data_IF_312936014702
#
_entry.id   IF_312936014702
#
_cell.length_a   1.000
_cell.length_b   1.000
_cell.length_c   1.000
_cell.angle_alpha   90.00
_cell.angle_beta   90.00
_cell.angle_gamma   90.00
#
_symmetry.space_group_name_H-M   'P 1'
#
loop_
_entity.id
_entity.type
_entity.pdbx_description
1 polymer ?
#
# COMPACT_ATOMS: atom_id res chain seq x y z
N UNK A 1 -20.76 15.84 -35.12
CA UNK A 1 -21.63 15.93 -33.51
C UNK A 1 -20.86 16.13 -32.75
N UNK A 2 -20.55 17.20 -31.63
CA UNK A 2 -19.09 17.08 -31.29
C UNK A 2 -20.19 16.61 -29.48
N UNK A 3 -19.52 16.03 -28.70
CA UNK A 3 -19.91 15.98 -27.11
C UNK A 3 -20.14 16.79 -26.72
N UNK A 4 -21.23 17.02 -26.18
CA UNK A 4 -21.95 18.42 -25.26
C UNK A 4 -20.70 18.24 -23.99
N UNK A 5 -20.21 19.32 -23.74
CA UNK A 5 -19.33 19.01 -22.42
C UNK A 5 -19.91 18.79 -21.07
N UNK A 6 -19.13 17.75 -20.52
CA UNK A 6 -19.72 17.35 -19.05
C UNK A 6 -19.40 18.72 -18.06
N UNK A 7 -20.92 19.25 -17.86
CA UNK A 7 -20.91 20.04 -17.00
C UNK A 7 -20.27 20.42 -15.61
N UNK A 8 -19.85 21.56 -14.86
CA UNK A 8 -19.29 20.75 -13.45
C UNK A 8 -20.22 19.98 -12.75
N UNK A 9 -21.44 20.56 -12.66
CA UNK A 9 -22.23 19.46 -11.80
C UNK A 9 -22.56 18.07 -12.18
N UNK A 10 -22.38 17.97 -13.52
CA UNK A 10 -22.53 16.34 -13.83
C UNK A 10 -21.78 15.83 -13.56
N UNK A 11 -20.41 16.63 -13.69
CA UNK A 11 -18.71 15.91 -13.36
C UNK A 11 -18.91 15.70 -11.61
N UNK A 12 -19.45 17.02 -10.47
CA UNK A 12 -19.58 16.37 -9.63
C UNK A 12 -20.89 15.62 -9.42
N UNK A 13 -21.61 15.19 -9.82
CA UNK A 13 -22.81 14.02 -9.15
C UNK A 13 -22.01 12.58 -9.92
N UNK A 14 -21.31 12.80 -10.89
CA UNK A 14 -21.04 11.34 -11.16
C UNK A 14 -19.50 11.01 -10.15
N UNK A 15 -19.35 11.49 -9.72
CA UNK A 15 -18.31 11.48 -8.32
C UNK A 15 -18.43 11.23 -7.14
N UNK A 16 -19.71 11.84 -7.04
CA UNK A 16 -20.28 11.33 -5.73
C UNK A 16 -20.81 10.11 -5.72
N UNK A 17 -21.72 9.55 -7.13
CA UNK A 17 -21.84 8.09 -7.42
C UNK A 17 -20.67 6.94 -7.07
N UNK A 18 -19.75 7.70 -7.69
CA UNK A 18 -18.33 6.74 -7.73
C UNK A 18 -17.81 6.55 -6.12
N UNK A 19 -18.09 7.63 -5.51
CA UNK A 19 -17.30 7.39 -4.10
C UNK A 19 -18.28 6.54 -3.42
N UNK A 20 -20.03 6.63 -3.69
CA UNK A 20 -20.34 5.41 -2.83
C UNK A 20 -20.20 3.77 -3.23
N UNK A 21 -19.69 3.59 -4.60
CA UNK A 21 -18.99 2.64 -5.18
C UNK A 21 -17.72 2.03 -4.47
N UNK A 22 -16.81 3.35 -4.24
CA UNK A 22 -15.78 3.38 -3.87
C UNK A 22 -15.44 2.61 -2.48
N UNK A 23 -16.79 3.30 -1.76
CA UNK A 23 -17.24 2.85 -0.35
C UNK A 23 -17.57 1.42 0.01
N UNK A 24 -18.16 0.80 -1.58
CA UNK A 24 -18.87 -0.28 -1.14
C UNK A 24 -17.94 -1.34 -1.36
N UNK A 25 -17.09 -1.22 -2.29
CA UNK A 25 -15.90 -1.72 -2.67
C UNK A 25 -14.62 -2.10 -1.50
N UNK A 26 -14.51 -0.87 -0.45
CA UNK A 26 -13.46 -1.17 0.48
C UNK A 26 -13.92 -1.51 1.47
N UNK A 27 -15.44 -1.13 2.16
CA UNK A 27 -15.89 -2.44 2.75
C UNK A 27 -16.32 -3.58 2.67
N UNK A 28 -16.28 -4.05 1.60
CA UNK A 28 -17.02 -5.36 1.11
C UNK A 28 -16.22 -6.51 1.81
N UNK A 29 -16.78 -7.68 2.33
CA UNK A 29 -16.30 -8.92 3.27
C UNK A 29 -15.16 -9.65 2.32
N UNK A 30 -13.79 -9.64 3.05
CA UNK A 30 -12.57 -10.23 2.02
C UNK A 30 -12.42 -11.36 3.22
N UNK A 31 -12.78 -12.59 2.10
CA UNK A 31 -13.11 -14.03 2.21
C UNK A 31 -12.22 -14.81 1.04
N UNK A 32 -11.31 -15.69 2.09
CA UNK A 32 -10.58 -16.93 1.20
C UNK A 32 -9.23 -17.05 1.25
N UNK A 33 -8.47 -17.92 0.76
CA UNK A 33 -7.21 -17.95 0.87
C UNK A 33 -6.40 -16.95 -0.48
N UNK A 34 -5.80 -16.02 0.45
CA UNK A 34 -5.17 -15.02 -0.12
C UNK A 34 -3.70 -15.26 0.39
N UNK A 35 -3.16 -16.16 -0.90
CA UNK A 35 -1.55 -16.71 -1.01
C UNK A 35 -0.29 -15.38 -1.00
N UNK A 36 -0.52 -14.73 -1.37
CA UNK A 36 0.47 -13.28 -1.28
C UNK A 36 -0.13 -12.19 -0.92
N UNK A 37 0.29 -10.97 -0.68
CA UNK A 37 0.10 -9.83 0.03
C UNK A 37 1.14 -9.02 -1.12
N UNK A 38 0.79 -7.50 -1.77
CA UNK A 38 1.78 -6.45 -1.43
C UNK A 38 0.93 -5.47 -0.75
N UNK A 39 2.16 -4.63 0.07
CA UNK A 39 1.12 -3.50 0.43
C UNK A 39 2.20 -2.01 0.76
N UNK A 40 1.72 -1.52 0.06
CA UNK A 40 2.40 0.09 -0.18
C UNK A 40 1.72 1.84 0.20
N UNK A 41 2.43 2.41 0.26
CA UNK A 41 2.34 3.31 0.79
C UNK A 41 2.50 4.46 -0.05
N UNK A 42 1.93 5.41 -1.03
CA UNK A 42 2.44 6.79 -1.90
C UNK A 42 1.80 7.90 -0.84
N UNK A 43 2.34 8.93 -1.26
CA UNK A 43 2.51 10.02 -1.18
C UNK A 43 1.48 11.18 -2.26
N UNK A 44 0.45 11.60 -1.92
CA UNK A 44 -0.50 12.45 -2.85
C UNK A 44 -0.28 13.97 -2.25
N UNK A 45 -0.16 14.68 -2.84
CA UNK A 45 -0.29 16.41 -3.20
C UNK A 45 -1.64 16.81 -3.18
N UNK A 46 -2.50 17.09 -2.16
CA UNK A 46 -4.31 17.39 -2.10
C UNK A 46 -4.12 18.52 -2.11
N UNK A 47 -6.01 19.26 -2.83
CA UNK A 47 -5.97 20.79 -2.43
C UNK A 47 -6.94 20.70 -1.55
N UNK A 48 -6.82 20.83 0.09
CA UNK A 48 -7.74 21.34 1.53
C UNK A 48 -7.07 22.52 2.15
N UNK A 49 -8.62 22.76 2.44
CA UNK A 49 -8.89 24.23 3.21
C UNK A 49 -8.33 25.62 2.44
N UNK A 50 -8.04 25.45 1.05
CA UNK A 50 -7.15 26.44 0.06
C UNK A 50 -5.48 26.60 -0.09
N UNK A 51 -5.33 25.42 1.03
CA UNK A 51 -4.02 25.07 0.95
C UNK A 51 -3.56 24.17 0.49
N UNK A 52 -2.19 23.43 -0.21
CA UNK A 52 -1.66 21.94 -1.13
C UNK A 52 -0.88 21.26 0.64
N UNK A 53 -1.77 20.04 0.50
CA UNK A 53 -1.12 19.41 1.80
C UNK A 53 -0.86 17.68 1.16
N UNK A 54 -0.02 17.23 1.93
CA UNK A 54 0.65 15.76 1.80
C UNK A 54 -0.35 14.86 2.22
N UNK A 55 -0.70 14.18 1.41
CA UNK A 55 -1.38 12.91 2.24
C UNK A 55 -0.91 11.69 2.21
N UNK A 56 -1.19 10.22 2.82
CA UNK A 56 -0.54 9.03 2.32
C UNK A 56 -1.30 8.42 2.14
N UNK A 57 -1.48 7.40 1.14
CA UNK A 57 -2.28 6.76 0.43
C UNK A 57 -1.63 5.16 0.78
N UNK A 58 -2.25 4.19 1.72
CA UNK A 58 -2.10 2.81 1.66
C UNK A 58 -3.20 1.70 1.13
N UNK A 59 -2.09 1.00 0.21
CA UNK A 59 -3.12 0.10 -0.78
C UNK A 59 -2.65 -1.10 -0.50
N UNK A 60 -3.56 -2.43 -0.49
CA UNK A 60 -3.07 -3.31 0.09
C UNK A 60 -3.76 -4.34 -1.51
N UNK A 61 -3.03 -5.02 -2.40
CA UNK A 61 -3.09 -5.82 -3.33
C UNK A 61 -2.72 -7.45 -3.01
N UNK A 62 -3.94 -7.88 -3.21
CA UNK A 62 -3.50 -9.95 -2.44
C UNK A 62 -4.01 -10.72 -4.18
N UNK A 63 -2.72 -11.78 -4.05
CA UNK A 63 -3.48 -13.18 -4.75
C UNK A 63 -3.70 -13.69 -4.49
N UNK A 64 -5.18 -14.38 -5.19
CA UNK A 64 -5.96 -15.47 -4.10
C UNK A 64 -5.68 -16.93 -4.88
N UNK A 65 -6.03 -18.10 -4.38
CA UNK A 65 -6.18 -19.09 -4.71
C UNK A 65 -5.67 -19.14 -6.00
N UNK A 66 -6.88 -19.02 -6.82
CA UNK A 66 -6.79 -19.00 -8.24
C UNK A 66 -5.68 -18.41 -8.90
N UNK A 67 -5.14 -17.45 -8.16
CA UNK A 67 -3.49 -16.66 -8.87
C UNK A 67 -4.17 -14.71 -9.15
N UNK A 68 -5.92 -14.87 -9.24
CA UNK A 68 -5.98 -13.57 -9.56
C UNK A 68 -5.39 -12.33 -8.50
N UNK A 69 -5.17 -11.36 -9.25
CA UNK A 69 -4.76 -10.22 -8.25
C UNK A 69 -6.04 -9.16 -8.37
N UNK A 70 -6.27 -9.05 -6.78
CA UNK A 70 -7.43 -8.07 -6.20
C UNK A 70 -6.54 -6.95 -5.06
N UNK A 71 -7.24 -5.90 -5.53
CA UNK A 71 -7.44 -4.34 -4.31
C UNK A 71 -7.77 -4.98 -3.41
N UNK A 72 -7.58 -5.19 -1.67
CA UNK A 72 -7.97 -5.81 -1.10
C UNK A 72 -8.46 -4.34 -0.06
N UNK A 73 -7.64 -3.34 -0.20
CA UNK A 73 -8.37 -2.51 0.49
C UNK A 73 -7.09 -1.34 0.14
N UNK A 74 -7.64 0.26 0.80
CA UNK A 74 -6.68 1.68 0.89
C UNK A 74 -7.50 2.26 1.66
N UNK A 75 -6.31 2.74 2.25
CA UNK A 75 -6.88 4.01 3.35
C UNK A 75 -6.38 5.22 3.22
N UNK A 76 -6.12 6.69 2.92
CA UNK A 76 -5.73 7.67 3.45
C UNK A 76 -5.70 8.42 4.78
N UNK A 77 -4.43 8.38 5.07
CA UNK A 77 -3.72 8.61 5.76
C UNK A 77 -3.07 10.57 6.17
N UNK A 78 -2.64 10.95 7.07
CA UNK A 78 -1.84 12.15 7.57
C UNK A 78 -0.43 11.84 6.99
N UNK A 79 -0.14 10.44 7.74
CA UNK A 79 1.37 10.00 6.90
C UNK A 79 1.39 8.34 7.65
N UNK A 80 2.81 8.14 7.11
CA UNK A 80 2.99 6.99 7.05
C UNK A 80 3.60 6.22 8.36
N UNK A 81 2.61 7.04 9.30
CA UNK A 81 2.92 6.29 10.90
C UNK A 81 2.79 5.24 11.63
N UNK A 82 3.37 4.32 12.16
CA UNK A 82 3.00 3.52 12.94
C UNK A 82 1.18 3.20 13.41
N UNK A 83 0.45 4.16 13.73
CA UNK A 83 -0.99 4.37 14.50
C UNK A 83 -1.76 4.19 12.62
N UNK A 84 -0.94 4.84 11.54
CA UNK A 84 -1.94 4.64 10.50
C UNK A 84 -1.94 3.37 9.70
N UNK A 85 -0.81 2.61 9.66
CA UNK A 85 -0.69 1.23 9.47
C UNK A 85 -0.95 -0.05 10.17
N UNK A 86 -0.93 0.63 11.75
CA UNK A 86 -1.76 -0.66 12.39
C UNK A 86 -3.43 -0.17 12.15
N UNK A 87 -3.87 1.07 12.09
CA UNK A 87 -5.33 0.93 11.82
C UNK A 87 -5.52 0.09 10.54
N UNK A 88 -4.99 0.07 9.79
CA UNK A 88 -5.10 -0.46 8.39
C UNK A 88 -5.00 -1.56 8.21
N UNK A 89 -3.83 -2.29 8.64
CA UNK A 89 -3.56 -3.81 8.62
C UNK A 89 -4.77 -3.93 9.63
N UNK A 90 -5.66 -3.74 10.82
CA UNK A 90 -6.67 -4.13 11.42
C UNK A 90 -7.53 -4.39 10.84
N UNK A 91 -8.35 -3.40 10.16
CA UNK A 91 -9.60 -3.62 8.75
C UNK A 91 -9.65 -5.30 8.21
N UNK A 92 -8.99 -5.50 7.55
CA UNK A 92 -9.04 -7.09 6.85
C UNK A 92 -9.07 -7.87 7.52
N UNK A 93 -10.12 -9.33 8.42
CA UNK A 93 -10.42 -10.16 9.32
C UNK A 93 -10.66 -11.03 8.38
N UNK A 94 -10.49 -11.30 7.02
CA UNK A 94 -10.82 -13.03 6.31
C UNK A 94 -9.62 -13.53 5.67
N UNK A 95 -8.26 -12.47 5.89
CA UNK A 95 -7.18 -12.97 5.29
C UNK A 95 -6.61 -13.94 5.62
N UNK A 96 -7.27 -15.40 4.89
CA UNK A 96 -6.26 -16.94 5.11
C UNK A 96 -5.21 -17.05 4.14
N UNK A 97 -4.56 -18.51 4.61
CA UNK A 97 -3.47 -19.02 3.69
C UNK A 97 -2.30 -17.83 3.39
N UNK A 98 -2.18 -16.89 4.12
CA UNK A 98 -0.91 -15.57 3.60
C UNK A 98 0.27 -16.49 3.48
N UNK A 99 1.33 -17.05 2.38
CA UNK A 99 2.65 -17.46 2.57
C UNK A 99 3.47 -16.17 2.09
N UNK A 100 2.81 -15.24 1.90
CA UNK A 100 4.33 -13.96 1.61
C UNK A 100 3.67 -12.77 1.91
N UNK A 101 4.10 -11.57 2.21
CA UNK A 101 3.95 -10.37 2.34
C UNK A 101 5.03 -9.37 1.88
N UNK A 102 4.93 -8.85 1.20
CA UNK A 102 5.81 -7.40 0.46
C UNK A 102 5.41 -5.83 0.75
N UNK A 103 5.92 -5.37 1.07
CA UNK A 103 6.18 -4.22 1.61
C UNK A 103 7.78 -3.73 1.52
N UNK A 104 7.90 -1.85 0.57
CA UNK A 104 8.69 -1.58 0.67
C UNK A 104 9.53 -0.68 2.20
N UNK A 105 8.53 -0.82 3.01
CA UNK A 105 8.49 -0.62 4.51
C UNK A 105 9.05 0.63 4.60
N UNK A 106 9.05 1.87 4.20
CA UNK A 106 9.64 2.96 4.80
C UNK A 106 9.88 2.98 6.02
N UNK A 107 10.89 2.59 6.93
CA UNK A 107 11.34 2.73 8.04
C UNK A 107 10.44 3.67 9.60
N UNK A 108 9.52 2.78 10.19
CA UNK A 108 9.04 3.45 10.79
C UNK A 108 9.75 3.23 12.26
N UNK A 109 11.00 4.11 12.80
CA UNK A 109 11.73 4.23 13.72
C UNK A 109 10.75 3.22 15.08
N UNK A 110 10.57 1.83 15.16
CA UNK A 110 10.05 1.25 15.99
C UNK A 110 10.09 0.14 15.77
N UNK A 111 10.37 -0.59 14.12
CA UNK A 111 9.97 -1.82 13.98
C UNK A 111 11.35 -2.30 14.36
N UNK A 112 11.28 -4.24 14.77
CA UNK A 112 13.04 -4.74 15.25
C UNK A 112 13.13 -5.44 13.64
N UNK A 113 13.69 -4.27 13.33
CA UNK A 113 14.86 -4.80 12.04
C UNK A 113 16.00 -5.59 12.81
N UNK A 114 15.62 -6.90 12.47
CA UNK A 114 16.62 -7.93 12.78
C UNK A 114 18.18 -7.44 11.85
N UNK A 115 19.49 -6.79 12.83
CA UNK A 115 20.29 -6.74 12.27
C UNK A 115 21.40 -7.92 12.37
N UNK A 116 22.18 -8.12 10.90
CA UNK A 116 22.21 -9.56 11.03
C UNK A 116 23.85 -9.33 11.94
N UNK A 117 24.58 -10.12 12.28
CA UNK A 117 25.72 -10.07 12.86
C UNK A 117 27.13 -9.92 12.07
N UNK A 118 27.53 -9.13 12.35
CA UNK A 118 28.95 -9.24 11.29
C UNK A 118 29.80 -10.26 11.07
N UNK A 119 29.87 -10.91 10.30
CA UNK A 119 30.56 -12.19 9.85
C UNK A 119 29.74 -13.16 8.83
N UNK A 120 28.61 -13.25 8.34
CA UNK A 120 28.05 -14.05 7.31
C UNK A 120 28.66 -13.78 6.48
N UNK A 121 29.31 -14.39 5.71
CA UNK A 121 29.42 -14.79 3.80
C UNK A 121 28.10 -15.28 3.55
N UNK A 122 28.25 -14.84 1.91
CA UNK A 122 26.88 -15.25 0.93
C UNK A 122 26.59 -16.58 0.93
N UNK A 123 25.29 -17.09 0.93
CA UNK A 123 24.72 -18.46 0.84
C UNK A 123 25.14 -18.95 -0.41
N UNK A 124 25.43 -20.60 -0.37
CA UNK A 124 25.82 -21.43 -0.97
C UNK A 124 23.75 -21.63 -2.15
N UNK A 125 23.96 -21.75 -3.84
CA UNK A 125 22.91 -21.81 -4.47
C UNK A 125 22.44 -23.45 -4.60
N UNK A 126 22.82 -24.47 -4.04
CA UNK A 126 22.41 -25.75 -4.40
C UNK A 126 22.15 -26.51 -3.18
N UNK A 127 21.43 -25.80 -2.12
CA UNK A 127 21.12 -26.43 -1.15
C UNK A 127 19.47 -26.13 -1.13
N UNK A 128 18.52 -26.92 -1.00
CA UNK A 128 16.95 -26.98 -0.24
C UNK A 128 16.97 -25.70 0.56
N UNK A 129 16.69 -24.76 1.17
CA UNK A 129 16.71 -23.74 2.09
C UNK A 129 15.15 -24.74 3.47
N UNK A 130 16.05 -24.70 4.52
CA UNK A 130 15.42 -25.01 5.63
C UNK A 130 14.39 -23.81 5.93
N UNK A 131 14.00 -23.76 7.07
CA UNK A 131 12.25 -22.92 7.18
C UNK A 131 12.73 -21.33 7.51
N UNK A 132 12.32 -20.56 6.69
CA UNK A 132 12.82 -18.68 6.62
C UNK A 132 12.92 -18.03 7.97
N UNK A 133 14.02 -17.78 8.35
CA UNK A 133 14.34 -16.58 9.05
C UNK A 133 15.64 -15.30 8.04
N UNK A 134 14.89 -14.16 7.63
CA UNK A 134 16.25 -13.33 6.94
C UNK A 134 15.23 -12.57 6.47
N UNK A 135 14.04 -11.45 6.72
CA UNK A 135 13.72 -10.57 5.79
C UNK A 135 15.05 -9.44 5.25
N UNK A 136 14.89 -8.89 3.97
CA UNK A 136 15.75 -8.17 3.29
C UNK A 136 15.23 -6.46 3.29
N UNK A 137 15.72 -5.06 3.25
CA UNK A 137 14.71 -4.31 2.81
C UNK A 137 15.89 -3.72 1.52
N UNK A 138 15.50 -2.90 1.11
CA UNK A 138 15.94 -2.08 0.35
C UNK A 138 16.30 -0.52 0.87
N UNK A 139 17.20 0.22 0.27
CA UNK A 139 17.72 1.16 0.63
C UNK A 139 16.71 2.15 0.25
N UNK A 140 16.16 3.34 1.22
CA UNK A 140 15.04 4.40 0.60
C UNK A 140 15.50 4.98 -0.73
N UNK A 141 14.28 5.63 -1.57
CA UNK A 141 14.58 6.46 -2.38
C UNK A 141 14.49 7.89 -2.37
N UNK A 142 15.65 8.45 -1.95
CA UNK A 142 15.66 9.90 -1.90
C UNK A 142 14.48 10.54 -3.07
N UNK A 143 13.35 11.29 -1.93
CA UNK A 143 12.92 12.14 -2.62
C UNK A 143 13.18 12.99 -3.84
N UNK A 144 12.73 12.96 -5.03
CA UNK A 144 13.06 14.22 -6.47
C UNK A 144 13.41 15.12 -5.74
N UNK A 145 14.61 15.75 -5.21
CA UNK A 145 15.12 17.43 -5.35
C UNK A 145 14.28 18.19 -6.73
N UNK A 146 12.82 18.55 -5.80
CA UNK A 146 12.61 20.07 -6.67
C UNK A 146 13.48 20.51 -7.31
N UNK A 147 13.84 20.76 -8.80
CA UNK A 147 14.80 21.89 -9.44
C UNK A 147 13.93 23.35 -8.93
N UNK A 148 14.43 24.17 -8.43
CA UNK A 148 14.22 25.40 -7.90
C UNK A 148 14.13 26.14 -9.49
N UNK A 149 13.70 27.37 -10.41
CA UNK A 149 14.68 27.55 -10.92
C UNK A 149 15.04 29.37 -10.43
N UNK A 150 16.34 29.94 -10.53
CA UNK A 150 16.59 31.04 -11.27
C UNK A 150 18.31 30.89 -11.76
#
# INVERSE_FOLDING_TARGET
>A
MGMSGISKRQGSRLCEEIDGKVKAFLERPIDGDWLYLWIDATYLKVRCGGRIVSVTVIIAVGVNADGRREVLGMEIGTSEAEPTWTEFLRKPTGLRGVKLVVSDAHGSPGWPAQRPKPGAGPPNPRRSPPALPGWRSRPPREPARSARPK
#
